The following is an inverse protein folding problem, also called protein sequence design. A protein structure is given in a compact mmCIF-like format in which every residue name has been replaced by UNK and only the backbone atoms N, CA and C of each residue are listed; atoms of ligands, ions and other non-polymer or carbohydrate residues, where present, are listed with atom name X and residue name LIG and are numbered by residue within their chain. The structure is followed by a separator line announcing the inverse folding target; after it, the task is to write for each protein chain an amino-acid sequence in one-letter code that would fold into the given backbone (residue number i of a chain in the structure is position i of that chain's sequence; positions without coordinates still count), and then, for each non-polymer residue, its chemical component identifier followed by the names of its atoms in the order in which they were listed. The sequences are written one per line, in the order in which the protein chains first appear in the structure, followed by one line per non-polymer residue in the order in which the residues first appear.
data_IF_714262849140
#
_entry.id   IF_714262849140
#
_cell.length_a   1.000
_cell.length_b   1.000
_cell.length_c   1.000
_cell.angle_alpha   90.00
_cell.angle_beta   90.00
_cell.angle_gamma   90.00
#
_symmetry.space_group_name_H-M   'P 1'
#
loop_
_entity.id
_entity.type
_entity.pdbx_description
1 polymer ?
#
# COMPACT_ATOMS: atom_id res chain seq x y z
N UNK A 1 11.08 -40.57 13.01
CA UNK A 1 10.46 -40.16 11.72
C UNK A 1 11.59 -38.78 11.57
N UNK A 2 12.86 -38.59 10.33
CA UNK A 2 13.45 -37.27 10.65
C UNK A 2 12.85 -36.29 9.68
N UNK A 3 12.11 -35.33 10.26
CA UNK A 3 10.98 -33.98 9.97
C UNK A 3 12.24 -33.90 8.68
N UNK A 4 12.28 -33.49 7.48
CA UNK A 4 12.71 -32.53 6.55
C UNK A 4 12.63 -31.44 6.78
N UNK A 5 13.15 -30.70 7.70
CA UNK A 5 13.12 -29.34 8.18
C UNK A 5 13.88 -28.68 6.08
N UNK A 6 12.96 -28.22 6.09
CA UNK A 6 13.36 -27.67 4.41
C UNK A 6 14.10 -26.52 4.68
N UNK A 7 14.97 -26.46 4.80
CA UNK A 7 16.26 -25.46 4.92
C UNK A 7 16.35 -24.55 3.59
N UNK A 8 15.19 -23.03 4.13
CA UNK A 8 15.53 -21.94 3.40
C UNK A 8 16.61 -21.28 3.10
N UNK A 9 17.23 -21.26 2.01
CA UNK A 9 18.08 -20.42 1.62
C UNK A 9 18.02 -19.31 2.57
N UNK A 10 19.56 -18.61 2.91
CA UNK A 10 19.31 -17.31 3.64
C UNK A 10 19.30 -16.00 2.03
N UNK A 11 19.60 -16.53 1.15
CA UNK A 11 19.26 -15.42 0.06
C UNK A 11 18.14 -15.45 -0.55
N UNK A 12 17.45 -16.08 -0.30
CA UNK A 12 15.99 -16.01 -0.35
C UNK A 12 15.20 -16.10 0.51
N UNK A 13 15.34 -15.64 1.74
CA UNK A 13 15.01 -14.84 3.11
C UNK A 13 15.11 -13.26 2.62
N UNK A 14 16.15 -12.94 2.25
CA UNK A 14 17.01 -12.04 2.35
C UNK A 14 15.79 -11.05 1.12
N UNK A 15 15.80 -11.98 0.06
CA UNK A 15 15.52 -11.51 -1.31
C UNK A 15 13.80 -10.96 -1.48
N UNK A 16 13.04 -12.16 -0.39
CA UNK A 16 11.43 -12.19 0.11
C UNK A 16 11.96 -10.59 0.70
N UNK A 17 12.45 -10.53 1.90
CA UNK A 17 12.18 -9.35 2.89
C UNK A 17 12.50 -8.32 1.88
N UNK A 18 13.79 -8.01 1.03
CA UNK A 18 13.85 -6.50 0.38
C UNK A 18 12.51 -6.78 -0.69
N UNK A 19 11.75 -7.61 -1.45
CA UNK A 19 10.44 -7.42 -2.21
C UNK A 19 9.35 -6.72 -1.36
N UNK A 20 9.46 -7.43 -0.14
CA UNK A 20 8.19 -6.90 0.94
C UNK A 20 8.54 -5.18 1.44
N UNK A 21 10.24 -5.14 1.39
CA UNK A 21 10.53 -3.69 1.80
C UNK A 21 9.89 -2.60 0.74
N UNK A 22 10.60 -3.32 -0.49
CA UNK A 22 9.73 -2.02 -1.93
C UNK A 22 8.21 -2.38 -1.76
N UNK A 23 7.46 -3.40 -1.69
CA UNK A 23 6.23 -3.63 -2.18
C UNK A 23 5.40 -2.14 -0.90
N UNK A 24 6.38 -2.06 0.64
CA UNK A 24 5.94 -1.64 1.74
C UNK A 24 5.80 -0.21 1.07
N UNK A 25 7.25 0.23 0.75
CA UNK A 25 7.57 1.56 0.36
C UNK A 25 6.55 1.88 -0.32
N UNK A 26 6.31 1.24 -1.49
CA UNK A 26 5.33 1.84 -2.82
C UNK A 26 3.71 1.88 -1.94
N UNK A 27 3.18 0.94 -1.08
CA UNK A 27 2.04 0.91 -0.21
C UNK A 27 2.02 2.37 0.61
N UNK A 28 3.39 2.75 1.05
CA UNK A 28 3.43 4.45 1.71
C UNK A 28 3.43 5.60 0.75
N UNK A 29 3.85 5.52 -0.32
CA UNK A 29 4.02 6.18 -1.62
C UNK A 29 2.67 6.42 -1.91
N UNK A 30 1.76 5.53 -2.19
CA UNK A 30 0.36 5.86 -2.41
C UNK A 30 -0.51 6.08 -1.78
N UNK A 31 -0.48 6.36 -0.13
CA UNK A 31 -0.82 7.12 1.07
C UNK A 31 -0.68 7.83 1.08
N UNK A 32 0.47 8.59 0.63
CA UNK A 32 1.28 10.18 0.82
C UNK A 32 0.65 10.95 -0.73
N UNK A 33 0.16 10.03 -1.53
CA UNK A 33 0.38 11.08 -2.96
C UNK A 33 -1.02 11.18 -3.17
N UNK A 34 -2.11 10.78 -2.04
CA UNK A 34 -3.28 12.04 -2.19
C UNK A 34 -3.35 12.79 -0.88
N UNK A 35 -2.66 12.88 0.25
CA UNK A 35 -2.43 13.71 0.50
C UNK A 35 -1.76 15.34 0.48
N UNK A 36 -0.45 15.05 -0.54
CA UNK A 36 -0.25 15.73 -1.10
C UNK A 36 -1.05 16.83 -2.37
N UNK A 37 -1.97 15.85 -2.70
CA UNK A 37 -2.46 16.16 -4.13
C UNK A 37 -3.70 16.86 -3.72
N UNK A 38 -4.21 17.07 -2.53
CA UNK A 38 -5.61 17.31 -1.76
C UNK A 38 -5.86 18.94 -2.50
N UNK A 39 -5.08 20.24 -2.23
CA UNK A 39 -5.20 21.00 -2.93
C UNK A 39 -5.29 21.65 -4.46
N UNK A 40 -4.85 20.52 -5.54
CA UNK A 40 -4.81 20.57 -6.58
C UNK A 40 -6.11 19.63 -7.13
N UNK A 41 -7.17 18.60 -6.50
CA UNK A 41 -7.87 17.96 -6.47
C UNK A 41 -9.23 18.86 -5.96
N UNK A 42 -8.79 19.51 -5.21
CA UNK A 42 -9.76 20.57 -4.56
C UNK A 42 -10.62 21.59 -5.62
N UNK A 43 -8.83 22.06 -6.08
CA UNK A 43 -9.56 23.56 -7.26
C UNK A 43 -10.22 22.84 -8.31
N UNK A 44 -9.93 21.48 -8.76
CA UNK A 44 -9.99 20.96 -10.19
C UNK A 44 -11.83 20.39 -9.60
N UNK A 45 -11.92 19.57 -8.99
CA UNK A 45 -13.34 18.67 -9.10
C UNK A 45 -14.10 19.96 -7.84
N UNK A 46 -14.08 21.06 -7.63
CA UNK A 46 -14.95 21.59 -6.86
C UNK A 46 -15.35 21.13 -5.32
N UNK A 47 -14.13 19.93 -4.44
CA UNK A 47 -14.36 19.32 -3.31
C UNK A 47 -14.16 20.58 -2.00
N UNK A 48 -15.21 19.95 -1.16
CA UNK A 48 -14.81 20.70 0.30
C UNK A 48 -14.02 20.22 0.90
N UNK A 49 -12.89 21.19 1.86
CA UNK A 49 -12.23 20.42 2.80
C UNK A 49 -12.79 19.51 3.57
N UNK A 50 -14.35 19.43 4.04
CA UNK A 50 -14.77 18.45 4.84
C UNK A 50 -14.88 17.15 3.61
N UNK A 51 -15.34 17.05 2.59
CA UNK A 51 -15.43 16.24 1.61
C UNK A 51 -13.95 15.71 1.61
N UNK A 52 -12.45 16.13 1.57
CA UNK A 52 -11.07 15.12 1.31
C UNK A 52 -10.77 15.14 2.33
N UNK A 53 -11.07 15.48 3.14
CA UNK A 53 -10.68 15.52 4.88
C UNK A 53 -11.40 13.96 5.41
N UNK A 54 -12.84 14.00 4.76
CA UNK A 54 -13.62 12.59 5.32
C UNK A 54 -13.04 11.63 3.85
N UNK A 55 -13.00 11.59 2.85
CA UNK A 55 -11.77 11.07 2.01
C UNK A 55 -10.77 10.50 2.36
N UNK A 56 -9.67 11.31 2.65
CA UNK A 56 -8.21 11.04 3.11
C UNK A 56 -8.12 10.29 4.48
N UNK A 57 -8.78 10.55 5.30
CA UNK A 57 -8.66 9.90 6.99
C UNK A 57 -10.08 9.21 7.23
N UNK A 58 -10.86 8.97 6.89
CA UNK A 58 -11.93 8.60 8.06
C UNK A 58 -12.51 7.45 7.10
N UNK A 59 -12.66 7.91 5.24
CA UNK A 59 -13.27 6.53 4.85
C UNK A 59 -11.80 5.76 4.68
N UNK A 60 -11.17 6.44 4.72
CA UNK A 60 -9.68 5.23 4.09
C UNK A 60 -9.81 4.12 5.57
N UNK A 61 -9.62 5.02 6.76
CA UNK A 61 -9.41 4.20 7.79
C UNK A 61 -10.74 3.18 8.02
N UNK A 62 -12.27 3.57 7.98
CA UNK A 62 -13.15 2.47 8.29
C UNK A 62 -13.23 1.38 6.99
N UNK A 63 -12.75 1.59 5.57
CA UNK A 63 -12.62 0.72 5.22
C UNK A 63 -11.24 -0.12 5.04
N UNK A 64 -10.10 0.29 5.44
CA UNK A 64 -9.36 -0.13 5.84
C UNK A 64 -9.47 -0.95 6.78
N UNK A 65 -9.82 -0.67 7.80
CA UNK A 65 -10.33 -1.69 8.74
C UNK A 65 -11.02 -2.76 9.09
N UNK A 66 -12.55 -2.04 8.16
CA UNK A 66 -13.31 -3.40 8.15
C UNK A 66 -13.07 -4.19 7.16
N UNK A 67 -12.78 -3.97 6.02
CA UNK A 67 -12.13 -5.12 5.05
C UNK A 67 -10.95 -5.57 5.14
N UNK A 68 -10.13 -5.29 6.06
CA UNK A 68 -8.56 -5.47 6.21
C UNK A 68 -8.89 -6.61 7.04
N UNK A 69 -9.75 -6.61 7.92
CA UNK A 69 -10.11 -8.33 8.57
C UNK A 69 -10.46 -9.31 7.99
N UNK A 70 -11.77 -9.40 6.97
CA UNK A 70 -11.68 -10.32 6.04
C UNK A 70 -10.80 -10.81 4.87
N UNK A 71 -9.68 -9.91 4.76
CA UNK A 71 -8.77 -10.37 3.81
C UNK A 71 -7.48 -10.71 4.97
N UNK A 72 -7.24 -10.23 6.14
CA UNK A 72 -6.69 -10.95 6.74
C UNK A 72 -6.70 -12.34 7.01
N UNK A 73 -8.12 -12.78 7.56
CA UNK A 73 -8.51 -14.20 7.35
C UNK A 73 -8.46 -14.96 6.00
N UNK A 74 -8.72 -14.17 5.03
CA UNK A 74 -8.22 -14.77 3.68
C UNK A 74 -6.74 -15.13 3.85
N UNK A 75 -6.01 -14.24 4.15
CA UNK A 75 -4.55 -14.53 3.95
C UNK A 75 -4.05 -15.34 4.61
N UNK A 76 -4.95 -16.08 5.58
CA UNK A 76 -4.08 -17.39 6.52
C UNK A 76 -4.53 -18.55 5.87
N UNK A 77 -5.44 -18.84 4.76
CA UNK A 77 -5.67 -19.74 4.11
C UNK A 77 -5.48 -19.80 2.61
N UNK A 78 -4.75 -18.43 2.09
CA UNK A 78 -4.45 -18.55 1.01
C UNK A 78 -2.94 -18.55 0.65
N UNK A 79 -2.48 -18.48 -0.52
CA UNK A 79 -0.96 -18.40 -0.97
C UNK A 79 -0.57 -16.62 -0.59
N UNK A 80 0.20 -16.33 0.46
CA UNK A 80 0.35 -15.06 0.64
C UNK A 80 1.02 -14.87 -0.60
N UNK A 81 2.17 -15.13 -1.06
CA UNK A 81 2.96 -14.38 -2.08
C UNK A 81 1.56 -14.11 -3.11
N UNK A 82 0.72 -14.90 -3.98
CA UNK A 82 -0.08 -14.28 -4.75
C UNK A 82 -1.42 -13.52 -3.98
N UNK A 83 -1.46 -13.42 -2.56
CA UNK A 83 -2.27 -12.55 -2.07
C UNK A 83 -1.37 -11.07 -2.27
N UNK A 84 -0.61 -10.68 -2.12
CA UNK A 84 0.58 -9.83 -1.97
C UNK A 84 0.14 -9.34 -3.21
N UNK A 85 0.62 -10.21 -4.46
CA UNK A 85 0.37 -9.84 -5.61
C UNK A 85 -0.77 -8.85 -6.29
N UNK A 86 -1.89 -9.83 -5.90
CA UNK A 86 -3.19 -9.17 -6.51
C UNK A 86 -3.70 -7.96 -5.49
N UNK A 87 -3.06 -7.91 -3.84
CA UNK A 87 -3.32 -6.62 -3.56
C UNK A 87 -3.01 -5.63 -4.01
N UNK A 88 -1.37 -5.57 -4.80
CA UNK A 88 -0.40 -4.82 -5.31
C UNK A 88 -1.12 -4.46 -6.66
N UNK A 89 -1.62 -5.11 -7.47
CA UNK A 89 -2.21 -5.16 -8.51
C UNK A 89 -3.79 -3.91 -8.23
N UNK A 90 -4.20 -4.65 -7.44
CA UNK A 90 -5.17 -4.04 -7.28
C UNK A 90 -5.47 -2.80 -6.65
N UNK A 91 -4.44 -2.07 -5.83
CA UNK A 91 -4.56 -1.17 -5.29
C UNK A 91 -3.43 0.12 -6.03
N UNK A 92 -2.42 -0.53 -6.93
CA UNK A 92 -2.26 0.06 -8.17
C UNK A 92 -3.04 0.42 -8.67
N UNK A 93 -3.67 -0.54 -9.59
CA UNK A 93 -4.77 -0.24 -10.55
C UNK A 93 -5.75 1.06 -10.39
N UNK A 94 -6.23 0.64 -8.86
CA UNK A 94 -7.05 1.54 -8.33
C UNK A 94 -6.36 3.63 -8.09
N UNK A 95 -5.40 3.43 -8.01
CA UNK A 95 -4.33 4.52 -7.85
C UNK A 95 -4.40 5.09 -9.06
N UNK A 96 -4.26 4.26 -10.33
CA UNK A 96 -4.01 5.16 -11.40
C UNK A 96 -5.08 5.59 -11.82
N UNK A 97 -6.27 4.67 -11.44
CA UNK A 97 -7.78 4.92 -11.80
C UNK A 97 -8.03 6.18 -10.94
N UNK A 98 -7.78 6.67 -10.50
CA UNK A 98 -8.16 7.64 -9.48
C UNK A 98 -7.51 8.75 -10.20
N UNK A 99 -6.57 8.84 -11.15
CA UNK A 99 -6.02 10.09 -12.11
C UNK A 99 -7.01 10.09 -13.17
N UNK A 100 -8.02 9.21 -12.98
CA UNK A 100 -9.10 9.19 -14.20
C UNK A 100 -10.35 9.94 -13.65
N UNK A 101 -10.10 10.27 -12.22
CA UNK A 101 -11.70 10.66 -11.61
C UNK A 101 -11.93 11.94 -12.28
N UNK A 102 -13.12 12.07 -12.96
CA UNK A 102 -13.86 13.59 -13.16
C UNK A 102 -14.49 13.97 -12.10
N UNK A 103 -14.97 13.77 -10.92
CA UNK A 103 -15.50 14.24 -9.63
C UNK A 103 -15.54 13.24 -8.47
N UNK A 104 -16.07 13.63 -7.52
CA UNK A 104 -15.60 13.30 -6.12
C UNK A 104 -15.95 12.28 -6.01
N UNK A 105 -17.13 11.55 -6.31
CA UNK A 105 -17.60 10.41 -6.08
C UNK A 105 -16.62 8.89 -6.93
N UNK A 106 -16.31 9.27 -8.11
CA UNK A 106 -15.42 8.64 -9.03
C UNK A 106 -13.93 8.36 -8.12
N UNK A 107 -13.35 9.87 -7.51
CA UNK A 107 -12.37 9.59 -6.78
C UNK A 107 -12.69 8.89 -5.58
N UNK A 108 -13.56 9.11 -4.63
CA UNK A 108 -14.21 8.34 -3.66
C UNK A 108 -14.28 6.89 -3.80
N UNK A 109 -14.87 6.35 -4.89
CA UNK A 109 -14.63 4.90 -5.07
C UNK A 109 -13.31 4.08 -5.26
N UNK A 110 -12.81 5.31 -6.10
CA UNK A 110 -10.94 4.74 -6.79
C UNK A 110 -10.09 4.43 -5.09
N UNK A 111 -10.51 5.40 -4.46
CA UNK A 111 -9.70 5.69 -2.87
C UNK A 111 -9.73 4.53 -1.86
N UNK A 112 -11.30 3.84 -2.22
CA UNK A 112 -11.74 3.13 -1.47
C UNK A 112 -11.21 1.85 -1.84
N UNK A 113 -11.14 1.78 -3.16
CA UNK A 113 -10.40 0.59 -3.57
C UNK A 113 -9.05 0.14 -3.17
N UNK A 114 -8.13 1.25 -3.02
CA UNK A 114 -6.90 1.44 -2.52
C UNK A 114 -7.00 0.97 -1.59
N UNK A 115 -7.56 1.47 -0.82
CA UNK A 115 -7.74 0.97 0.80
C UNK A 115 -7.87 -0.58 1.05
N UNK A 116 -8.78 -1.39 -0.08
CA UNK A 116 -9.40 -2.32 -0.18
C UNK A 116 -7.63 -3.46 0.02
N UNK A 117 -7.46 -2.94 -1.61
CA UNK A 117 -6.25 -3.67 -2.07
C UNK A 117 -4.85 -3.84 -1.00
N UNK A 118 -4.14 -2.80 -0.53
CA UNK A 118 -3.99 -2.37 0.74
C UNK A 118 -4.03 -3.08 1.86
N UNK A 119 -5.03 -3.73 2.65
CA UNK A 119 -5.40 -4.15 3.75
C UNK A 119 -5.18 -5.74 3.60
N UNK A 120 -4.65 -6.25 2.66
CA UNK A 120 -4.58 -7.78 2.14
C UNK A 120 -2.82 -7.67 2.46
N UNK A 121 -2.10 -6.73 2.38
CA UNK A 121 -0.36 -6.78 2.34
C UNK A 121 -0.10 -7.03 3.50
N UNK A 122 -0.20 -6.15 4.13
CA UNK A 122 0.77 -6.09 5.62
C UNK A 122 0.18 -7.28 6.41
N UNK A 123 -0.86 -7.76 7.05
CA UNK A 123 -0.90 -9.19 7.47
C UNK A 123 -0.35 -10.27 6.72
N UNK A 124 -0.58 -10.79 5.15
CA UNK A 124 0.76 -11.45 4.37
C UNK A 124 1.80 -11.85 4.75
N UNK A 125 2.81 -10.51 4.74
CA UNK A 125 4.04 -10.00 4.98
C UNK A 125 4.42 -10.30 6.36
N UNK A 126 3.95 -9.73 7.11
CA UNK A 126 3.78 -10.21 8.51
C UNK A 126 4.27 -11.93 8.57
N UNK A 127 3.21 -12.42 8.28
CA UNK A 127 2.67 -13.73 8.51
C UNK A 127 4.37 -14.77 7.41
N UNK A 128 4.08 -14.21 6.33
CA UNK A 128 5.74 -14.44 5.42
C UNK A 128 6.58 -14.85 6.51
N UNK A 129 7.01 -13.13 7.14
CA UNK A 129 8.51 -13.18 7.45
C UNK A 129 8.59 -14.04 8.83
N UNK A 130 7.51 -14.42 9.91
CA UNK A 130 7.31 -15.26 10.53
C UNK A 130 7.33 -16.40 10.79
N UNK A 131 7.27 -17.45 8.89
CA UNK A 131 7.44 -18.27 8.76
C UNK A 131 8.94 -18.70 8.07
N UNK A 132 9.69 -17.28 7.89
CA UNK A 132 11.18 -17.50 6.98
C UNK A 132 12.15 -16.63 8.18
N UNK A 133 11.60 -16.31 9.48
CA UNK A 133 12.97 -16.13 10.33
C UNK A 133 12.50 -16.79 11.16
N UNK A 134 13.40 -17.34 12.16
CA UNK A 134 13.44 -17.72 13.27
C UNK A 134 13.28 -16.89 14.16
N UNK A 135 12.47 -17.28 16.03
CA UNK A 135 11.98 -16.19 16.54
C UNK A 135 13.09 -14.96 17.05
N UNK A 136 14.19 -15.46 17.35
CA UNK A 136 15.41 -14.35 17.69
C UNK A 136 15.67 -13.63 16.93
N UNK A 137 15.28 -13.68 15.50
CA UNK A 137 15.89 -12.91 14.22
C UNK A 137 14.20 -12.15 13.89
N UNK A 138 13.02 -12.51 14.17
CA UNK A 138 11.85 -12.03 13.55
C UNK A 138 11.60 -10.65 13.53
N UNK A 139 12.05 -10.12 15.22
CA UNK A 139 11.77 -8.66 14.97
C UNK A 139 12.92 -7.85 14.48
N UNK A 140 14.28 -8.03 14.12
CA UNK A 140 14.92 -7.52 13.31
C UNK A 140 14.22 -7.40 11.64
N UNK A 141 13.97 -8.69 11.50
CA UNK A 141 13.22 -8.65 9.90
C UNK A 141 11.93 -7.74 9.94
N UNK A 142 11.18 -7.40 10.91
CA UNK A 142 10.26 -6.77 10.80
C UNK A 142 10.52 -5.54 11.17
N UNK A 143 11.51 -5.39 11.84
CA UNK A 143 12.22 -3.79 12.04
C UNK A 143 12.52 -2.78 10.62
N UNK A 144 13.52 -4.75 9.58
CA UNK A 144 13.58 -4.02 8.24
C UNK A 144 12.60 -3.71 7.06
N UNK A 145 11.73 -4.49 7.76
CA UNK A 145 10.12 -4.28 6.56
C UNK A 145 9.87 -3.14 6.85
N UNK A 146 9.38 -2.30 8.18
CA UNK A 146 9.21 -0.86 8.96
C UNK A 146 9.65 -0.09 7.99
N UNK A 147 11.17 -0.35 7.39
CA UNK A 147 11.80 0.74 6.66
C UNK A 147 11.14 0.96 5.35
N UNK A 148 10.14 0.27 4.89
CA UNK A 148 9.29 0.88 4.27
C UNK A 148 8.79 2.32 4.09
N UNK A 149 8.05 2.27 5.34
CA UNK A 149 7.52 3.51 5.79
C UNK A 149 8.37 4.93 5.47
N UNK A 150 9.58 5.11 6.24
CA UNK A 150 10.08 6.43 6.22
C UNK A 150 10.34 6.40 4.40
N UNK A 151 10.96 5.12 3.90
CA UNK A 151 11.18 5.33 2.52
C UNK A 151 9.89 5.29 1.49
N UNK A 152 8.86 5.43 1.59
CA UNK A 152 7.52 5.38 1.08
C UNK A 152 7.29 7.27 1.45
N UNK A 153 7.15 7.85 2.98
CA UNK A 153 7.26 9.38 2.71
C UNK A 153 8.15 10.05 2.27
N UNK A 154 9.45 9.53 2.12
CA UNK A 154 10.54 10.48 1.75
C UNK A 154 10.33 9.97 -0.15
N UNK A 155 9.72 9.06 -0.34
CA UNK A 155 9.75 9.26 -2.29
C UNK A 155 8.15 10.04 -2.34
N UNK A 156 7.62 9.42 -1.60
CA UNK A 156 6.15 10.10 -1.84
C UNK A 156 6.03 11.75 -2.23
N UNK A 157 6.78 12.40 -1.30
CA UNK A 157 6.48 13.96 -0.86
C UNK A 157 7.67 14.09 -1.88
N UNK A 158 8.89 13.43 -2.21
CA UNK A 158 9.49 14.27 -3.24
C UNK A 158 9.31 14.10 -4.85
N UNK A 159 8.87 13.00 -5.23
CA UNK A 159 8.30 12.74 -6.35
C UNK A 159 6.68 13.24 -6.26
N UNK A 160 6.26 13.00 -5.44
CA UNK A 160 4.62 13.34 -5.42
C UNK A 160 4.35 15.01 -5.88
N UNK A 161 5.05 15.45 -4.87
CA UNK A 161 5.33 17.63 -5.24
C UNK A 161 5.67 17.88 -6.49
N UNK A 162 6.67 17.24 -7.37
CA UNK A 162 7.58 17.63 -7.83
C UNK A 162 6.59 17.12 -9.62
N UNK A 163 6.45 16.10 -9.69
CA UNK A 163 5.46 15.52 -10.26
C UNK A 163 3.71 16.12 -10.33
N UNK A 164 3.02 16.90 -9.32
CA UNK A 164 1.83 16.98 -9.14
C UNK A 164 2.20 18.94 -10.14
N UNK A 165 3.62 19.31 -9.45
CA UNK A 165 3.71 21.30 -10.11
C UNK A 165 3.99 21.22 -11.37
N UNK A 166 4.63 20.08 -12.09
CA UNK A 166 4.83 20.79 -13.34
C UNK A 166 3.86 19.90 -14.46
N UNK A 167 3.18 18.23 -13.97
CA UNK A 167 2.32 17.75 -14.80
C UNK A 167 0.63 17.54 -14.42
N UNK A 168 1.06 18.18 -13.12
CA UNK A 168 -0.94 18.09 -12.34
C UNK A 168 -0.69 16.76 -11.88
N UNK A 169 -2.33 16.67 -10.90
CA UNK A 169 -1.92 15.60 -10.01
C UNK A 169 -3.17 14.95 -10.79
N UNK A 170 -3.64 14.92 -12.12
CA UNK A 170 -4.23 13.62 -12.75
C UNK A 170 -2.68 12.68 -13.22
N UNK A 171 -1.38 12.58 -13.59
CA UNK A 171 -0.26 12.07 -14.47
C UNK A 171 0.39 11.75 -12.64
N UNK A 172 0.47 12.35 -12.19
CA UNK A 172 1.26 12.20 -10.45
C UNK A 172 0.90 10.96 -9.92
N UNK A 173 -1.10 10.72 -9.73
CA UNK A 173 -1.30 9.17 -9.90
C UNK A 173 -1.68 8.07 -10.81
N UNK A 174 -0.87 8.44 -12.47
CA UNK A 174 -0.51 7.48 -13.01
C UNK A 174 0.27 7.13 -13.07
N UNK A 175 1.51 8.08 -12.58
CA UNK A 175 2.80 7.36 -12.34
C UNK A 175 3.55 6.45 -11.10
N UNK A 176 2.58 6.96 -10.28
CA UNK A 176 2.53 5.73 -8.43
C UNK A 176 1.76 4.79 -8.98
N UNK A 177 0.48 4.82 -9.22
CA UNK A 177 0.02 3.18 -9.38
C UNK A 177 0.36 2.68 -10.13
#
# INVERSE_FOLDING_TARGET
MAESTFHISDNVKRYTLSVLVIVYTFNFIDRQILSILIQPIKDDLGVSDFGMGLLSGTAFAIFYAVLGMPLALIADRWNRRNLISISLALWSGMTALSGLAMNFWQLAVARIGVGIGEAGCSPSAHSMIADLYPAEKRATALGIYSLGIPFGIMFGLFAGGAIADTFGWRLAFFVVG
#
